data_IF_808944061100
#
_entry.id   IF_808944061100
#
_cell.length_a   1.000
_cell.length_b   1.000
_cell.length_c   1.000
_cell.angle_alpha   90.00
_cell.angle_beta   90.00
_cell.angle_gamma   90.00
#
_symmetry.space_group_name_H-M   'P 1'
#
loop_
_entity.id
_entity.type
_entity.pdbx_description
1 polymer ?
#
# COMPACT_ATOMS: atom_id res chain seq x y z
N UNK A 1 -30.15 18.04 -3.85
CA UNK A 1 -29.20 18.39 -2.70
C UNK A 1 -28.68 17.14 -1.94
N UNK A 2 -27.49 16.32 -2.49
CA UNK A 2 -27.11 15.76 -1.91
C UNK A 2 -25.98 15.95 -0.63
N UNK A 3 -26.39 15.60 0.32
CA UNK A 3 -25.93 16.33 2.03
C UNK A 3 -24.08 15.26 2.01
N UNK A 4 -23.11 15.83 1.98
CA UNK A 4 -21.83 15.50 2.21
C UNK A 4 -21.76 14.23 3.20
N UNK A 5 -21.07 13.16 2.59
CA UNK A 5 -20.85 12.30 3.25
C UNK A 5 -19.79 12.76 4.58
N UNK A 6 -20.60 11.97 5.63
CA UNK A 6 -19.34 12.45 7.00
C UNK A 6 -18.12 12.12 6.97
N UNK A 7 -17.02 12.37 6.07
CA UNK A 7 -15.27 11.85 6.48
C UNK A 7 -14.99 11.25 7.56
N UNK A 8 -15.19 12.47 8.88
CA UNK A 8 -14.61 12.40 10.00
C UNK A 8 -14.88 11.02 10.34
N UNK A 9 -16.01 10.40 9.67
CA UNK A 9 -16.66 8.84 10.90
C UNK A 9 -15.87 7.99 10.30
N UNK A 10 -15.62 7.94 9.36
CA UNK A 10 -14.92 7.13 8.41
C UNK A 10 -13.46 6.71 8.87
N UNK A 11 -12.88 8.18 9.21
CA UNK A 11 -11.41 8.47 9.77
C UNK A 11 -11.37 7.91 11.12
N UNK A 12 -12.43 8.15 12.17
CA UNK A 12 -12.42 7.93 13.28
C UNK A 12 -12.50 6.11 13.50
N UNK A 13 -13.19 5.25 12.06
CA UNK A 13 -13.68 4.41 12.54
C UNK A 13 -11.77 3.16 12.21
N UNK A 14 -11.01 3.89 10.81
CA UNK A 14 -10.14 3.87 10.72
C UNK A 14 -8.86 3.94 11.85
N UNK A 15 -9.18 4.86 12.73
CA UNK A 15 -8.22 5.06 13.45
C UNK A 15 -8.44 4.00 14.77
N UNK A 16 -9.94 3.74 15.00
CA UNK A 16 -10.09 2.60 15.99
C UNK A 16 -9.41 1.29 15.49
N UNK A 17 -9.62 0.73 14.50
CA UNK A 17 -9.17 -0.35 13.54
C UNK A 17 -7.59 -0.84 13.74
N UNK A 18 -6.53 0.30 13.54
CA UNK A 18 -5.38 0.52 13.56
C UNK A 18 -5.04 0.26 15.08
N UNK A 19 -5.50 0.79 16.19
CA UNK A 19 -5.39 0.70 17.91
C UNK A 19 -5.24 -0.45 18.02
N UNK A 20 -6.80 -1.18 17.51
CA UNK A 20 -7.12 -2.63 17.56
C UNK A 20 -6.53 -3.92 17.57
N UNK A 21 -5.43 -3.64 15.86
CA UNK A 21 -4.65 -4.16 15.54
C UNK A 21 -3.33 -3.99 16.04
N UNK A 22 -2.94 -2.84 16.26
CA UNK A 22 -1.72 -2.54 17.72
C UNK A 22 -1.98 -3.47 18.85
N UNK A 23 -3.14 -3.53 19.66
CA UNK A 23 -3.12 -4.24 20.35
C UNK A 23 -2.73 -5.75 20.39
N UNK A 24 -3.52 -6.17 19.16
CA UNK A 24 -3.21 -7.52 19.25
C UNK A 24 -1.88 -7.53 18.71
N UNK A 25 -1.20 -7.05 18.04
CA UNK A 25 0.21 -7.47 17.80
C UNK A 25 1.05 -7.18 19.02
N UNK A 26 0.77 -6.47 19.60
CA UNK A 26 1.45 -6.51 21.52
C UNK A 26 1.30 -7.85 22.36
N UNK A 27 -0.03 -7.99 22.05
CA UNK A 27 -0.53 -9.43 23.17
C UNK A 27 0.36 -10.81 22.24
N UNK A 28 0.38 -10.79 21.12
CA UNK A 28 1.20 -11.78 20.33
C UNK A 28 2.78 -12.05 20.21
N UNK A 29 3.48 -10.81 20.68
CA UNK A 29 4.75 -10.47 20.96
C UNK A 29 5.05 -11.00 22.30
N UNK A 30 4.04 -10.51 23.52
CA UNK A 30 3.87 -11.10 24.52
C UNK A 30 3.90 -12.53 25.09
N UNK A 31 3.12 -13.24 24.11
CA UNK A 31 2.92 -14.39 23.87
C UNK A 31 3.92 -15.41 23.62
N UNK A 32 4.76 -14.33 22.65
CA UNK A 32 6.17 -15.09 21.93
C UNK A 32 7.42 -14.75 22.41
N UNK A 33 7.49 -14.14 23.78
CA UNK A 33 8.70 -14.00 24.36
C UNK A 33 9.81 -12.89 23.38
N UNK A 34 9.00 -12.41 22.52
CA UNK A 34 9.69 -11.55 21.34
C UNK A 34 9.32 -9.96 21.13
N UNK A 35 10.39 -9.39 22.06
CA UNK A 35 9.98 -7.79 22.26
C UNK A 35 10.27 -6.91 20.37
N UNK A 36 9.64 -6.59 19.74
CA UNK A 36 9.84 -5.56 18.76
C UNK A 36 9.15 -4.07 18.93
N UNK A 37 8.11 -4.25 19.77
CA UNK A 37 7.52 -2.88 20.02
C UNK A 37 8.34 -2.70 21.79
N UNK A 38 9.06 -1.33 21.58
CA UNK A 38 9.26 -0.42 22.82
C UNK A 38 8.02 0.54 23.12
N UNK A 39 7.37 0.48 23.96
CA UNK A 39 5.86 1.24 24.72
C UNK A 39 6.17 2.73 24.56
N UNK A 40 5.34 3.28 23.78
CA UNK A 40 5.01 4.48 23.51
C UNK A 40 5.92 5.43 24.43
N UNK A 41 5.70 5.41 25.75
CA UNK A 41 5.44 5.81 26.84
C UNK A 41 6.89 6.28 28.07
N UNK A 42 7.50 5.40 27.42
CA UNK A 42 8.65 5.87 28.26
C UNK A 42 10.16 7.14 28.07
N UNK A 43 9.82 7.56 26.46
CA UNK A 43 10.86 8.75 26.19
C UNK A 43 10.31 9.36 25.51
N UNK A 44 10.41 10.79 25.38
CA UNK A 44 10.13 11.90 24.24
C UNK A 44 11.18 11.63 22.56
N UNK A 45 10.81 10.28 22.37
CA UNK A 45 11.34 10.00 21.10
C UNK A 45 10.38 8.94 20.34
N UNK A 46 9.21 9.51 20.30
CA UNK A 46 8.43 8.31 19.01
C UNK A 46 9.38 8.27 18.25
N UNK A 47 9.75 6.91 17.72
CA UNK A 47 10.04 7.26 16.14
C UNK A 47 9.46 7.36 15.03
N UNK A 48 10.17 8.55 14.04
CA UNK A 48 9.49 9.11 12.76
C UNK A 48 8.64 7.93 12.37
N UNK A 49 8.40 6.34 12.46
CA UNK A 49 7.69 5.26 11.71
C UNK A 49 6.54 5.26 12.23
N UNK A 50 6.01 5.62 13.86
CA UNK A 50 5.60 5.71 14.85
C UNK A 50 4.51 6.37 14.98
N UNK A 51 4.63 7.87 14.28
CA UNK A 51 3.27 8.63 14.08
C UNK A 51 2.49 8.35 13.33
N UNK A 52 1.22 8.57 13.47
CA UNK A 52 -0.14 8.55 12.56
C UNK A 52 0.40 9.00 11.39
N UNK A 53 0.96 8.43 10.08
CA UNK A 53 0.66 9.05 9.09
C UNK A 53 0.30 10.37 9.06
N UNK A 54 0.89 11.75 9.06
CA UNK A 54 0.78 12.93 8.73
C UNK A 54 1.55 13.37 6.96
N UNK A 55 0.59 13.62 6.23
CA UNK A 55 0.92 14.18 4.98
C UNK A 55 1.88 15.36 5.47
N UNK A 56 2.95 15.41 4.70
CA UNK A 56 3.83 16.70 4.61
C UNK A 56 3.00 17.98 4.51
N UNK A 57 3.00 19.02 5.18
CA UNK A 57 2.32 20.07 4.71
C UNK A 57 2.48 20.54 3.41
N UNK A 58 1.66 20.18 2.41
CA UNK A 58 1.86 20.61 1.09
C UNK A 58 1.62 22.36 0.73
N UNK A 59 2.80 23.28 0.63
CA UNK A 59 2.25 24.13 0.36
C UNK A 59 1.66 23.93 -1.67
N UNK A 60 0.95 24.74 -1.63
CA UNK A 60 0.43 23.84 -3.42
C UNK A 60 1.13 24.73 -4.10
N UNK A 61 2.14 23.78 -4.05
CA UNK A 61 3.19 23.69 -5.67
C UNK A 61 2.28 22.38 -5.93
N UNK A 62 2.24 23.12 -7.74
CA UNK A 62 0.91 22.47 -7.98
C UNK A 62 1.89 20.98 -8.72
N UNK A 63 1.50 19.68 -7.60
CA UNK A 63 1.91 18.31 -8.06
C UNK A 63 1.44 18.67 -9.23
N UNK A 64 2.25 17.60 -10.14
CA UNK A 64 2.42 17.27 -11.96
C UNK A 64 1.01 16.10 -12.13
N UNK A 65 0.35 16.59 -12.23
CA UNK A 65 -0.86 15.37 -12.19
C UNK A 65 -0.45 14.49 -13.50
N UNK A 66 -0.15 13.37 -12.54
CA UNK A 66 0.58 12.25 -13.48
C UNK A 66 -0.99 11.91 -14.31
N UNK A 67 -0.39 10.99 -15.13
CA UNK A 67 -1.11 10.28 -16.14
C UNK A 67 -2.55 10.16 -15.81
N UNK A 68 -3.06 9.32 -14.77
CA UNK A 68 -4.12 9.01 -13.63
C UNK A 68 -4.70 9.55 -12.04
N UNK A 69 -5.44 8.87 -12.06
CA UNK A 69 -6.03 9.25 -10.69
C UNK A 69 -6.01 8.29 -9.52
N UNK A 70 -5.96 8.55 -7.94
CA UNK A 70 -6.60 7.60 -6.96
C UNK A 70 -7.68 7.23 -7.31
N UNK A 71 -7.88 6.06 -6.74
CA UNK A 71 -9.33 5.46 -6.91
C UNK A 71 -9.42 4.39 -6.22
N UNK A 72 -10.44 4.06 -5.27
CA UNK A 72 -10.74 2.86 -4.55
C UNK A 72 -10.62 1.84 -5.44
N UNK A 73 -9.83 0.43 -4.92
CA UNK A 73 -9.86 -0.83 -5.18
C UNK A 73 -10.24 -1.33 -4.11
N UNK A 74 -9.74 -3.11 -4.65
CA UNK A 74 -10.35 -4.37 -3.80
C UNK A 74 -9.38 -5.29 -4.53
N UNK A 75 -8.33 -5.17 -3.35
CA UNK A 75 -7.51 -6.52 -3.87
C UNK A 75 -6.99 -7.38 -2.72
N UNK A 76 -6.81 -8.87 -3.22
CA UNK A 76 -6.36 -9.66 -1.70
C UNK A 76 -5.46 -10.20 -2.34
N UNK A 77 -4.53 -10.40 -1.24
CA UNK A 77 -3.19 -10.52 -1.20
C UNK A 77 -2.41 -11.20 0.33
N UNK A 78 -1.61 -11.58 0.57
CA UNK A 78 -0.97 -11.45 1.88
C UNK A 78 -0.79 -10.72 3.25
N UNK A 79 -1.07 -10.36 3.80
CA UNK A 79 -0.55 -8.78 5.38
C UNK A 79 1.04 -8.70 4.50
N UNK A 80 1.86 -9.56 4.52
CA UNK A 80 3.03 -9.13 4.10
C UNK A 80 3.26 -8.36 2.52
N UNK A 81 2.49 -9.15 1.68
CA UNK A 81 2.32 -8.17 0.56
C UNK A 81 1.87 -6.76 0.77
N UNK A 82 0.82 -6.84 1.39
CA UNK A 82 0.10 -5.37 1.79
C UNK A 82 0.78 -4.76 2.24
N UNK A 83 1.34 -4.94 3.63
CA UNK A 83 2.64 -4.02 3.67
C UNK A 83 3.37 -3.13 3.30
N UNK A 84 4.23 -4.03 2.34
CA UNK A 84 5.21 -4.18 1.63
C UNK A 84 4.85 -3.17 0.51
N UNK A 85 3.86 -3.28 -0.46
CA UNK A 85 3.23 -2.43 -1.10
C UNK A 85 2.80 -0.51 -0.90
N UNK A 86 2.26 -0.69 0.94
CA UNK A 86 2.29 0.53 1.25
C UNK A 86 3.65 0.92 1.97
N UNK A 87 4.33 0.21 2.09
CA UNK A 87 6.05 0.84 2.47
C UNK A 87 6.40 1.78 1.38
N UNK A 88 6.36 0.94 -0.26
CA UNK A 88 7.10 1.61 -1.01
C UNK A 88 6.22 2.51 -1.81
N UNK A 89 4.83 2.36 -2.14
CA UNK A 89 4.09 3.65 -2.85
C UNK A 89 3.35 4.51 -1.15
N UNK A 90 3.60 4.31 -0.19
CA UNK A 90 3.20 5.61 0.51
C UNK A 90 1.44 5.56 0.62
N UNK A 91 0.42 4.44 -0.11
CA UNK A 91 -0.98 4.78 -0.09
C UNK A 91 -1.75 3.29 1.04
N UNK A 92 -2.70 3.20 1.37
CA UNK A 92 -3.89 2.16 1.46
C UNK A 92 -3.41 1.15 0.26
N UNK A 93 -3.68 -0.34 0.92
CA UNK A 93 -4.02 -1.10 -0.34
C UNK A 93 -5.29 -0.73 -0.82
N UNK A 94 -6.39 -0.43 -0.06
CA UNK A 94 -7.79 0.15 -0.51
C UNK A 94 -7.68 1.18 -1.97
N UNK A 95 -6.31 1.71 -2.43
CA UNK A 95 -6.03 2.46 -3.17
C UNK A 95 -4.97 2.32 -4.26
N UNK A 96 -5.86 2.33 -5.83
CA UNK A 96 -4.71 2.02 -6.43
C UNK A 96 -5.01 3.09 -7.82
N UNK A 97 -3.67 3.85 -8.06
CA UNK A 97 -3.38 4.63 -8.93
C UNK A 97 -3.53 3.92 -10.49
N UNK A 98 -5.00 4.65 -11.16
CA UNK A 98 -5.68 4.23 -12.50
C UNK A 98 -4.91 5.07 -13.46
N UNK A 99 -4.72 4.76 -14.70
CA UNK A 99 -4.10 5.43 -15.90
C UNK A 99 -5.29 4.68 -17.06
N UNK A 100 -6.59 5.37 -17.86
CA UNK A 100 -6.70 4.60 -18.50
C UNK A 100 -7.53 3.66 -18.20
N UNK A 101 -8.13 3.41 -17.21
CA UNK A 101 -8.57 2.25 -16.20
C UNK A 101 -7.99 0.79 -15.99
N UNK A 102 -6.61 1.36 -16.08
CA UNK A 102 -5.33 -0.02 -15.77
C UNK A 102 -4.86 0.63 -14.41
N UNK A 103 -5.08 -0.58 -13.34
CA UNK A 103 -4.45 0.09 -11.67
C UNK A 103 -2.87 -0.09 -11.89
N UNK A 104 -2.33 0.69 -11.48
CA UNK A 104 -1.04 0.68 -10.91
C UNK A 104 -0.84 0.88 -9.31
N UNK A 105 -0.13 0.24 -8.64
CA UNK A 105 -0.12 0.89 -7.17
C UNK A 105 -0.01 1.65 -6.42
N UNK A 106 0.87 2.52 -7.24
CA UNK A 106 1.19 3.71 -7.17
C UNK A 106 1.72 4.57 -7.97
N UNK A 107 1.67 5.87 -7.68
CA UNK A 107 2.91 6.88 -8.81
C UNK A 107 3.28 7.93 -7.47
N UNK A 108 4.92 8.54 -7.86
CA UNK A 108 5.47 8.79 -7.41
C UNK A 108 7.00 9.36 -8.07
N UNK A 109 7.26 10.64 -7.85
CA UNK A 109 8.27 11.12 -9.12
C UNK A 109 8.58 11.43 -10.27
N UNK A 110 7.11 10.83 -10.68
CA UNK A 110 6.75 10.62 -12.21
C UNK A 110 6.64 9.31 -12.73
N UNK A 111 6.79 8.38 -12.04
CA UNK A 111 6.99 7.33 -12.26
C UNK A 111 5.77 6.43 -11.79
N UNK A 112 5.23 5.48 -12.57
CA UNK A 112 4.05 4.31 -12.49
C UNK A 112 4.93 3.24 -11.30
N UNK A 113 4.08 2.71 -10.20
CA UNK A 113 4.82 1.57 -9.09
C UNK A 113 4.09 0.24 -9.59
N UNK A 114 4.74 -0.71 -9.80
CA UNK A 114 3.63 -1.61 -9.31
C UNK A 114 4.86 -2.88 -8.17
N UNK A 115 4.26 -3.05 -7.23
CA UNK A 115 5.02 -3.84 -5.69
C UNK A 115 4.50 -5.62 -5.88
N UNK A 116 5.68 -5.95 -6.11
CA UNK A 116 5.96 -7.55 -6.14
C UNK A 116 6.49 -8.05 -5.20
N UNK A 117 5.88 -8.72 -3.99
CA UNK A 117 6.12 -9.06 -2.88
C UNK A 117 6.58 -10.93 -3.02
N UNK A 118 7.93 -11.16 -2.39
CA UNK A 118 7.88 -12.38 -2.42
C UNK A 118 8.18 -13.34 -3.90
N UNK A 119 8.79 -12.54 -4.55
CA UNK A 119 8.44 -13.06 -6.18
C UNK A 119 9.20 -14.17 -6.07
N UNK A 120 10.52 -14.25 -5.19
CA UNK A 120 11.63 -15.62 -5.33
C UNK A 120 10.29 -17.27 -4.96
N UNK A 121 9.24 -17.25 -4.54
CA UNK A 121 8.62 -18.42 -4.26
C UNK A 121 7.73 -18.97 -5.13
N UNK A 122 7.84 -17.99 -6.57
CA UNK A 122 7.08 -18.73 -7.40
C UNK A 122 8.09 -18.92 -8.87
N UNK A 123 9.24 -18.53 -8.74
CA UNK A 123 10.32 -19.10 -9.45
C UNK A 123 11.45 -19.99 -9.39
N UNK A 124 11.75 -21.02 -9.85
CA UNK A 124 13.09 -21.29 -9.58
C UNK A 124 13.88 -21.81 -11.22
N UNK A 125 15.37 -21.40 -10.65
CA UNK A 125 15.89 -21.52 -11.71
C UNK A 125 15.55 -20.59 -13.40
N UNK A 126 14.97 -19.64 -13.15
CA UNK A 126 14.29 -18.37 -13.99
C UNK A 126 13.42 -19.44 -14.93
N UNK A 127 12.64 -20.55 -14.18
CA UNK A 127 11.10 -20.87 -14.53
C UNK A 127 9.86 -21.06 -13.47
N UNK A 128 8.60 -20.57 -14.17
CA UNK A 128 7.68 -20.50 -13.32
C UNK A 128 8.08 -22.24 -12.23
N UNK A 129 7.46 -21.90 -11.25
CA UNK A 129 7.54 -23.46 -10.65
C UNK A 129 5.82 -23.92 -10.98
N UNK A 130 5.46 -25.64 -11.17
CA UNK A 130 4.56 -25.95 -11.80
C UNK A 130 3.54 -25.79 -10.77
N UNK A 131 3.40 -25.42 -9.80
CA UNK A 131 2.22 -25.07 -8.65
C UNK A 131 1.71 -24.04 -9.28
N UNK A 132 2.26 -22.67 -9.76
CA UNK A 132 1.87 -21.75 -9.83
C UNK A 132 0.98 -21.33 -11.51
N UNK A 133 -0.10 -20.71 -10.91
CA UNK A 133 -0.85 -20.62 -11.98
C UNK A 133 -1.43 -19.83 -12.56
N UNK A 134 -0.94 -18.35 -12.17
CA UNK A 134 -0.70 -16.93 -12.49
C UNK A 134 0.06 -16.23 -13.33
N UNK A 135 0.94 -16.98 -13.88
CA UNK A 135 2.20 -16.49 -15.14
C UNK A 135 1.23 -15.44 -16.01
N UNK A 136 -0.05 -16.32 -16.67
CA UNK A 136 -0.83 -15.47 -17.98
C UNK A 136 -0.94 -14.07 -17.09
N UNK A 137 -1.85 -14.02 -16.11
CA UNK A 137 -2.27 -12.85 -15.52
C UNK A 137 -0.84 -11.78 -15.16
N UNK A 138 -0.19 -12.23 -14.64
CA UNK A 138 1.20 -11.32 -14.17
C UNK A 138 1.53 -10.62 -15.54
N UNK A 139 1.39 -11.66 -17.22
CA UNK A 139 1.99 -11.02 -17.98
C UNK A 139 1.19 -10.16 -18.87
N UNK A 140 -0.23 -10.44 -18.91
CA UNK A 140 -1.57 -10.00 -19.37
C UNK A 140 -1.35 -8.24 -18.29
N UNK A 141 -1.07 -8.32 -17.07
CA UNK A 141 -1.26 -7.15 -16.74
C UNK A 141 0.10 -6.33 -16.58
N UNK A 142 1.06 -6.77 -17.14
CA UNK A 142 2.27 -6.00 -18.01
C UNK A 142 2.42 -5.41 -18.68
N UNK A 143 1.38 -6.16 -19.87
CA UNK A 143 0.74 -5.52 -21.43
C UNK A 143 -0.17 -4.27 -21.20
N UNK A 144 -1.17 -4.45 -20.31
CA UNK A 144 -1.93 -3.49 -20.08
C UNK A 144 -1.02 -2.12 -19.42
N UNK A 145 -0.23 -2.80 -18.68
CA UNK A 145 0.14 -1.51 -18.37
C UNK A 145 1.22 -0.79 -19.27
N UNK A 146 2.08 -1.36 -19.69
CA UNK A 146 2.76 -0.66 -20.45
C UNK A 146 1.73 -0.10 -21.55
N UNK A 147 1.03 -0.21 -21.94
CA UNK A 147 -0.67 -0.01 -22.97
C UNK A 147 -0.42 1.60 -22.08
N UNK A 148 -1.14 1.33 -21.31
CA UNK A 148 -1.86 2.76 -20.37
C UNK A 148 -0.86 3.48 -20.11
N UNK A 149 0.99 3.33 -20.03
CA UNK A 149 1.68 4.11 -19.21
C UNK A 149 1.92 5.47 -20.32
N UNK A 150 1.60 5.31 -21.32
CA UNK A 150 1.92 6.43 -22.44
C UNK A 150 3.23 7.00 -22.68
N UNK A 151 4.47 5.74 -22.21
CA UNK A 151 5.92 6.33 -22.22
C UNK A 151 6.02 7.49 -20.83
N UNK A 152 5.41 7.45 -19.86
CA UNK A 152 5.57 7.42 -18.17
C UNK A 152 6.10 5.82 -17.67
N UNK A 153 7.07 6.22 -17.25
CA UNK A 153 8.07 5.37 -16.57
C UNK A 153 7.10 4.66 -15.18
#
# INVERSE_FOLDING_TARGET
MATPLDDASAVATYNREADALNARKGALEAQLGKTETVPAQGTRLVPDWAQPWQPPPHSPTPVPHGPGTWQPVTESMSDRAAQYQMQITGHPITEGYIVDGVKFDGFTDGALIEVKSYYSQFIENGHWKPFFTGQQSLVNQALNQVSAAHGTP
#
